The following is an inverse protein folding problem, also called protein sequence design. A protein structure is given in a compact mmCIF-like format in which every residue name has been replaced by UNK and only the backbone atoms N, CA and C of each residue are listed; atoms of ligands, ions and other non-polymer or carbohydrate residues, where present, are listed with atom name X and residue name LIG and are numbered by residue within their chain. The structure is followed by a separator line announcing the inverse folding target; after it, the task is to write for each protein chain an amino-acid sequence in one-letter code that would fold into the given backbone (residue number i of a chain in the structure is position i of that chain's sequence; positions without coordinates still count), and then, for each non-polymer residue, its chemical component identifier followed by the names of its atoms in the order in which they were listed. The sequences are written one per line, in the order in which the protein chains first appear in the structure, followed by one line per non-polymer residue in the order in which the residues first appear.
data_IF_051058280280
#
_entry.id   IF_051058280280
#
_cell.length_a   1.000
_cell.length_b   1.000
_cell.length_c   1.000
_cell.angle_alpha   90.00
_cell.angle_beta   90.00
_cell.angle_gamma   90.00
#
_symmetry.space_group_name_H-M   'P 1'
#
loop_
_entity.id
_entity.type
_entity.pdbx_description
1 polymer ?
#
# COMPACT_ATOMS: atom_id res chain seq x y z
N UNK A 1 -5.96 -11.50 19.61
CA UNK A 1 -5.50 -12.21 18.59
C UNK A 1 -4.55 -10.74 18.55
N UNK A 2 -3.56 -10.65 17.83
CA UNK A 2 -3.46 -9.31 17.07
C UNK A 2 -3.30 -9.35 15.80
N UNK A 3 -3.91 -8.13 15.27
CA UNK A 3 -4.01 -8.56 13.90
C UNK A 3 -3.00 -8.40 12.95
N UNK A 4 -3.05 -8.98 12.26
CA UNK A 4 -1.81 -9.61 11.09
C UNK A 4 -1.31 -7.99 10.45
N UNK A 5 0.00 -7.88 9.87
CA UNK A 5 0.65 -6.61 9.42
C UNK A 5 0.30 -6.52 8.01
N UNK A 6 -0.17 -5.60 7.79
CA UNK A 6 -0.32 -5.30 5.83
C UNK A 6 0.48 -3.85 5.79
N UNK A 7 1.57 -4.10 5.21
CA UNK A 7 2.05 -3.05 4.35
C UNK A 7 2.07 -2.72 2.89
N UNK A 8 1.69 -1.59 2.61
CA UNK A 8 1.05 -1.09 1.36
C UNK A 8 2.08 -0.40 1.00
N UNK A 9 2.59 -0.43 0.08
CA UNK A 9 3.73 0.45 -0.80
C UNK A 9 3.25 1.38 -2.28
N UNK A 10 3.48 2.87 -2.53
CA UNK A 10 3.13 3.36 -3.92
C UNK A 10 4.44 3.86 -4.52
N UNK A 11 4.78 3.35 -5.66
CA UNK A 11 5.69 4.08 -6.13
C UNK A 11 5.83 5.44 -7.14
N UNK A 12 5.86 6.36 -6.69
CA UNK A 12 5.40 7.75 -7.01
C UNK A 12 6.93 8.20 -8.05
N UNK A 13 7.88 7.43 -8.48
CA UNK A 13 8.93 7.47 -9.29
C UNK A 13 8.11 8.03 -10.19
N UNK A 14 8.44 9.66 -11.29
CA UNK A 14 7.93 9.66 -12.61
C UNK A 14 6.52 10.26 -12.77
N UNK A 15 6.32 10.70 -11.21
CA UNK A 15 5.15 11.08 -11.15
C UNK A 15 4.20 12.93 -10.67
N UNK A 16 6.08 13.26 -10.99
CA UNK A 16 6.18 14.76 -10.97
C UNK A 16 7.14 14.78 -9.21
N UNK A 17 7.00 16.12 -8.68
CA UNK A 17 7.83 16.12 -7.48
C UNK A 17 6.78 16.39 -6.14
N UNK A 18 7.43 15.66 -5.66
CA UNK A 18 6.23 15.11 -4.07
C UNK A 18 7.05 16.21 -2.97
N UNK A 19 7.76 17.27 -3.04
CA UNK A 19 8.51 18.05 -1.73
C UNK A 19 7.86 18.58 -1.13
N UNK A 20 7.63 18.32 -0.20
CA UNK A 20 6.72 19.02 0.83
C UNK A 20 5.06 18.52 1.01
N UNK A 21 4.93 18.14 0.06
CA UNK A 21 3.67 16.89 -0.37
C UNK A 21 3.50 15.77 0.48
N UNK A 22 2.46 15.76 1.57
CA UNK A 22 2.40 14.74 2.15
C UNK A 22 1.96 13.58 1.84
N UNK A 23 2.04 12.57 2.27
CA UNK A 23 0.58 11.12 1.01
C UNK A 23 0.45 10.41 2.24
N UNK A 24 -1.46 10.25 1.54
CA UNK A 24 -2.21 9.81 3.05
C UNK A 24 -2.71 8.73 1.74
N UNK A 25 -3.42 7.42 2.34
CA UNK A 25 -4.56 6.30 1.88
C UNK A 25 -5.68 6.52 2.40
N UNK A 26 -6.56 6.49 1.47
CA UNK A 26 -8.11 6.51 2.20
C UNK A 26 -8.91 5.34 1.67
N UNK A 27 -9.58 4.43 2.51
CA UNK A 27 -10.37 3.08 2.44
C UNK A 27 -11.25 2.62 3.26
N UNK A 28 -11.69 1.67 3.31
CA UNK A 28 -12.46 0.53 4.60
C UNK A 28 -11.68 0.01 5.26
N UNK A 29 -10.79 0.50 6.59
CA UNK A 29 -9.63 -0.12 6.77
C UNK A 29 -10.79 0.06 8.10
N UNK A 30 -11.71 0.70 8.93
CA UNK A 30 -11.69 0.47 10.24
C UNK A 30 -11.24 0.66 11.36
N UNK A 31 -11.71 0.96 12.63
CA UNK A 31 -10.69 0.89 13.51
C UNK A 31 -10.22 2.01 13.85
N UNK A 32 -8.65 2.31 14.24
CA UNK A 32 -7.98 3.39 14.04
C UNK A 32 -7.42 4.32 13.24
N UNK A 33 -7.94 3.19 11.97
CA UNK A 33 -7.79 3.95 10.66
C UNK A 33 -8.92 4.40 9.74
N UNK A 34 -10.00 4.19 10.63
CA UNK A 34 -11.29 4.45 10.17
C UNK A 34 -12.01 4.37 8.42
N UNK A 35 -12.93 4.80 8.37
CA UNK A 35 -13.61 4.49 6.78
C UNK A 35 -13.83 5.79 6.01
N UNK A 36 -12.81 5.81 4.97
CA UNK A 36 -12.73 6.79 3.99
C UNK A 36 -12.81 8.08 4.67
N UNK A 37 -11.88 8.23 6.09
CA UNK A 37 -11.71 9.42 6.18
C UNK A 37 -10.71 9.83 5.36
N UNK A 38 -11.28 11.33 5.54
CA UNK A 38 -10.41 12.44 4.23
C UNK A 38 -8.78 12.60 4.44
N UNK A 39 -8.19 12.54 3.58
CA UNK A 39 -6.60 12.94 3.26
C UNK A 39 -6.60 13.79 4.17
N UNK A 40 -5.53 13.63 5.49
CA UNK A 40 -5.13 14.89 5.98
C UNK A 40 -5.71 14.62 7.48
N UNK A 41 -7.20 13.87 7.36
CA UNK A 41 -7.75 14.17 9.21
C UNK A 41 -7.46 12.73 9.73
N UNK A 42 -6.81 12.29 9.60
CA UNK A 42 -6.15 10.77 10.46
C UNK A 42 -4.74 10.77 9.78
N UNK A 43 -4.05 11.03 11.03
CA UNK A 43 -2.73 11.02 10.79
C UNK A 43 -2.09 9.68 11.27
N UNK A 44 -3.18 8.48 11.50
CA UNK A 44 -2.80 7.16 11.17
C UNK A 44 -2.68 6.57 9.81
N UNK A 45 -3.25 7.08 8.46
CA UNK A 45 -2.99 7.21 6.92
C UNK A 45 -2.19 7.79 6.76
N UNK A 46 -1.34 8.59 6.82
CA UNK A 46 -0.13 9.33 6.47
C UNK A 46 0.66 7.84 6.01
N UNK A 47 1.12 8.04 4.75
CA UNK A 47 1.83 7.63 4.33
C UNK A 47 3.84 7.99 3.94
N UNK A 48 4.63 7.48 4.06
CA UNK A 48 6.14 8.07 4.57
C UNK A 48 7.00 7.34 3.48
N UNK A 49 8.15 8.19 3.20
CA UNK A 49 9.41 7.90 2.19
C UNK A 49 10.85 7.93 3.08
N UNK A 50 11.39 7.31 4.32
CA UNK A 50 12.13 8.05 4.78
C UNK A 50 13.98 7.64 4.43
N UNK A 51 13.81 6.52 3.20
CA UNK A 51 14.97 6.68 2.14
C UNK A 51 15.16 7.26 1.26
N UNK A 52 14.44 8.15 0.83
CA UNK A 52 13.91 8.80 -0.39
C UNK A 52 14.06 8.13 -1.78
N UNK A 53 13.92 7.26 -1.53
CA UNK A 53 13.93 6.26 -2.85
C UNK A 53 12.49 6.41 -4.38
N UNK A 54 11.73 7.34 -3.31
CA UNK A 54 10.20 7.79 -3.81
C UNK A 54 9.32 6.76 -3.72
N UNK A 55 9.09 6.01 -3.02
CA UNK A 55 8.43 4.75 -2.92
C UNK A 55 7.74 5.29 -1.32
N UNK A 56 6.31 5.27 -1.33
CA UNK A 56 6.15 5.89 0.05
C UNK A 56 5.03 4.83 0.54
N UNK A 57 5.21 4.43 2.19
CA UNK A 57 4.85 2.89 2.64
C UNK A 57 4.18 3.60 3.76
N UNK A 58 2.65 2.90 3.96
CA UNK A 58 2.54 2.35 5.32
C UNK A 58 2.31 1.16 5.70
N UNK A 59 2.88 0.87 7.31
CA UNK A 59 2.12 -0.47 7.99
C UNK A 59 0.56 -0.42 8.90
N UNK A 60 0.07 -1.00 7.82
CA UNK A 60 -1.40 -1.23 8.91
C UNK A 60 -1.73 -2.88 9.72
N UNK A 61 -2.16 -2.72 10.92
CA UNK A 61 -2.56 -3.96 11.19
C UNK A 61 -4.11 -4.11 11.15
N UNK A 62 -4.33 -4.99 10.77
CA UNK A 62 -5.91 -5.10 9.93
C UNK A 62 -6.41 -6.65 10.28
N UNK A 63 -7.40 -7.17 10.38
CA UNK A 63 -7.82 -8.57 10.08
C UNK A 63 -8.44 -8.85 8.59
N UNK A 64 -8.09 -10.18 8.26
CA UNK A 64 -7.62 -10.89 6.97
C UNK A 64 -8.97 -10.50 6.40
N UNK A 65 -9.14 -10.05 5.31
CA UNK A 65 -10.43 -9.71 4.51
C UNK A 65 -10.04 -8.76 2.81
N UNK A 66 -11.23 -7.92 2.60
CA UNK A 66 -10.81 -7.30 1.02
C UNK A 66 -11.56 -5.72 1.88
N UNK A 67 -10.27 -5.21 1.18
CA UNK A 67 -10.31 -3.67 1.63
C UNK A 67 -10.64 -2.56 0.09
N UNK A 68 -11.22 -2.18 -0.14
CA UNK A 68 -10.98 -1.17 -0.96
C UNK A 68 -10.07 0.18 -0.66
N UNK A 69 -9.61 1.17 -1.46
CA UNK A 69 -9.13 2.10 -0.97
C UNK A 69 -7.89 3.02 -2.27
N UNK A 70 -7.56 3.69 -1.87
CA UNK A 70 -7.07 5.08 -2.78
C UNK A 70 -6.05 5.83 -1.79
N UNK A 71 -4.84 6.26 -3.17
CA UNK A 71 -4.10 6.65 -2.30
C UNK A 71 -4.09 8.82 -2.89
N UNK A 72 -3.28 9.28 -1.91
CA UNK A 72 -3.90 10.98 -1.99
C UNK A 72 -2.75 11.72 -1.92
N UNK A 73 -2.30 12.56 -3.09
CA UNK A 73 -1.44 13.21 -2.76
C UNK A 73 -1.73 14.69 -2.64
N UNK A 74 -1.17 14.82 -1.21
CA UNK A 74 -1.63 15.45 -0.62
C UNK A 74 -3.07 15.49 0.14
N UNK A 75 -3.59 16.38 1.19
CA UNK A 75 -4.81 16.79 2.37
C UNK A 75 -5.69 16.79 0.69
N UNK A 76 -6.92 16.44 1.43
CA UNK A 76 -8.26 16.41 0.90
C UNK A 76 -8.37 15.63 -0.85
N UNK A 77 -9.90 15.34 -1.00
CA UNK A 77 -10.36 14.34 -1.59
C UNK A 77 -9.89 14.67 -3.68
N UNK A 78 -8.71 16.20 -3.42
CA UNK A 78 -8.43 16.72 -4.97
C UNK A 78 -7.90 16.14 -5.92
N UNK A 79 -7.28 15.63 -4.81
CA UNK A 79 -5.53 14.78 -5.36
C UNK A 79 -5.69 13.08 -5.46
N UNK A 80 -6.57 12.68 -5.94
CA UNK A 80 -6.37 11.09 -5.54
C UNK A 80 -5.66 10.52 -6.63
N UNK A 81 -5.52 9.67 -6.43
CA UNK A 81 -4.36 8.59 -7.51
C UNK A 81 -5.85 8.42 -8.72
N UNK A 82 -5.25 8.83 -9.89
CA UNK A 82 -5.71 8.38 -11.24
C UNK A 82 -5.76 7.24 -11.90
N UNK A 83 -5.56 6.67 -10.95
CA UNK A 83 -5.42 4.48 -11.60
C UNK A 83 -6.30 4.47 -11.96
N UNK A 84 -6.62 3.81 -13.53
CA UNK A 84 -7.97 3.42 -14.57
C UNK A 84 -8.35 2.59 -12.97
N UNK A 85 -9.93 2.08 -13.04
CA UNK A 85 -10.59 1.40 -12.38
C UNK A 85 -10.77 2.25 -11.12
N UNK A 86 -10.45 3.00 -10.87
CA UNK A 86 -11.52 3.77 -9.48
C UNK A 86 -10.65 3.05 -8.35
N UNK A 87 -11.53 2.62 -7.29
CA UNK A 87 -10.74 2.48 -6.01
C UNK A 87 -9.82 0.81 -6.11
N UNK A 88 -8.89 0.46 -5.53
CA UNK A 88 -8.43 -0.46 -5.28
C UNK A 88 -8.86 -1.43 -4.67
N UNK A 89 -9.24 -2.79 -5.01
CA UNK A 89 -9.86 -4.00 -4.12
C UNK A 89 -8.18 -4.68 -3.88
N UNK A 90 -8.20 -4.95 -2.57
CA UNK A 90 -6.90 -5.74 -2.11
C UNK A 90 -7.64 -6.63 -1.18
N UNK A 91 -7.41 -7.98 -1.16
CA UNK A 91 -7.63 -9.23 -0.73
C UNK A 91 -6.14 -9.43 -0.43
N UNK A 92 -6.56 -9.24 1.15
CA UNK A 92 -4.81 -9.90 2.02
C UNK A 92 -5.49 -10.58 3.00
N UNK A 93 -4.41 -11.78 3.19
CA UNK A 93 -4.72 -12.52 4.47
C UNK A 93 -3.26 -12.57 4.67
N UNK A 94 -3.48 -12.80 6.25
CA UNK A 94 -2.01 -12.98 7.04
C UNK A 94 -1.19 -11.99 6.71
N UNK A 95 0.23 -11.93 7.22
CA UNK A 95 1.11 -10.62 7.28
C UNK A 95 1.28 -10.77 5.33
N UNK A 96 1.25 -9.22 5.10
CA UNK A 96 1.35 -9.16 3.45
C UNK A 96 2.10 -7.29 3.42
N UNK A 97 2.82 -7.91 2.33
CA UNK A 97 3.40 -6.33 1.40
C UNK A 97 2.69 -6.34 0.21
N UNK A 98 2.54 -5.30 0.02
CA UNK A 98 2.19 -5.07 -1.69
C UNK A 98 2.73 -3.84 -1.79
N UNK A 99 2.71 -3.70 -3.31
CA UNK A 99 3.69 -3.03 -3.70
C UNK A 99 2.38 -2.14 -5.23
N UNK A 100 1.97 -0.95 -5.23
CA UNK A 100 1.52 -0.19 -6.35
C UNK A 100 2.38 0.91 -7.07
N UNK A 101 2.12 1.04 -8.31
CA UNK A 101 2.60 2.48 -8.69
C UNK A 101 1.27 3.29 -9.29
N UNK A 102 1.40 4.75 -8.37
CA UNK A 102 0.60 5.97 -9.12
C UNK A 102 0.44 5.62 -10.24
N UNK A 103 -0.72 6.13 -10.64
CA UNK A 103 -1.58 6.31 -12.02
C UNK A 103 -1.41 4.72 -13.06
N UNK A 104 -1.39 3.52 -12.37
CA UNK A 104 -1.33 2.42 -12.73
C UNK A 104 -2.43 1.50 -12.06
N UNK A 105 -3.15 0.97 -13.37
CA UNK A 105 -4.03 -0.06 -11.97
C UNK A 105 -3.59 -1.58 -12.05
N UNK A 106 -3.71 -1.87 -10.85
CA UNK A 106 -3.48 -2.67 -10.52
C UNK A 106 -2.18 -3.24 -9.81
N UNK A 107 -1.92 -4.27 -8.90
CA UNK A 107 -0.29 -4.63 -7.88
C UNK A 107 0.90 -4.77 -8.75
N UNK A 108 1.80 -4.18 -8.62
CA UNK A 108 2.78 -4.54 -9.30
C UNK A 108 3.80 -5.62 -8.77
N UNK A 109 4.37 -5.49 -7.39
CA UNK A 109 4.25 -6.77 -6.68
C UNK A 109 3.76 -7.04 -5.28
N UNK A 110 3.80 -8.13 -5.12
CA UNK A 110 3.61 -9.38 -3.60
C UNK A 110 4.52 -9.59 -3.31
N UNK A 111 5.82 -8.87 -2.08
CA UNK A 111 6.87 -8.90 -2.26
C UNK A 111 6.97 -10.68 -1.39
N UNK A 112 8.02 -11.45 -1.83
CA UNK A 112 7.95 -12.39 -1.64
C UNK A 112 8.10 -13.19 0.05
N UNK A 113 7.32 -14.50 -0.04
CA UNK A 113 6.82 -15.11 0.97
C UNK A 113 8.27 -15.77 1.37
N UNK A 114 8.64 -15.04 2.33
CA UNK A 114 10.22 -15.17 3.12
C UNK A 114 10.95 -16.66 3.02
N UNK A 115 9.82 -17.73 2.61
CA UNK A 115 10.10 -19.20 2.26
C UNK A 115 10.83 -19.11 0.80
N UNK A 116 10.29 -17.93 -0.30
CA UNK A 116 11.02 -18.34 -1.44
C UNK A 116 12.23 -18.33 -1.27
N UNK A 117 13.13 -17.91 -0.78
CA UNK A 117 15.13 -18.11 -0.94
C UNK A 117 15.12 -19.55 0.02
N UNK A 118 14.47 -20.33 0.81
CA UNK A 118 13.86 -21.66 1.22
C UNK A 118 13.88 -22.85 -0.17
N UNK A 119 13.80 -22.89 -1.32
CA UNK A 119 13.68 -23.92 -2.18
C UNK A 119 14.66 -24.16 -2.89
N UNK A 120 15.50 -25.12 -2.06
CA UNK A 120 16.78 -25.87 -2.44
C UNK A 120 16.09 -26.73 -3.94
N UNK A 121 16.18 -26.30 -5.06
CA UNK A 121 16.18 -27.24 -6.20
C UNK A 121 17.31 -28.36 -5.88
N UNK A 122 16.95 -29.35 -5.62
CA UNK A 122 17.94 -30.71 -5.96
C UNK A 122 18.09 -30.92 -7.83
N UNK A 123 19.14 -30.33 -8.05
CA UNK A 123 18.90 -31.47 -9.93
C UNK A 123 18.64 -32.94 -9.85
N UNK A 124 17.59 -33.16 -10.50
CA UNK A 124 17.09 -34.64 -10.56
C UNK A 124 18.58 -35.37 -11.04
N UNK A 125 19.21 -36.35 -10.63
CA UNK A 125 19.96 -36.64 -11.43
C UNK A 125 19.98 -37.50 -12.89
N UNK A 126 20.63 -37.41 -13.38
CA UNK A 126 20.90 -37.77 -14.50
C UNK A 126 20.87 -39.49 -14.57
#
# INVERSE_FOLDING_TARGET
MTPPSLTINVDMNGTGDMTGLPMYIAGAFGGIYGTWNEPGTNPNNEMTDPDSDGIYSITMYLPDGLYPFKFFKGAGWGNGDPAPGGDRNLQYAGNMNVTYKWGVDGLLSVPQNPLAEQIKMYPNPV
#
